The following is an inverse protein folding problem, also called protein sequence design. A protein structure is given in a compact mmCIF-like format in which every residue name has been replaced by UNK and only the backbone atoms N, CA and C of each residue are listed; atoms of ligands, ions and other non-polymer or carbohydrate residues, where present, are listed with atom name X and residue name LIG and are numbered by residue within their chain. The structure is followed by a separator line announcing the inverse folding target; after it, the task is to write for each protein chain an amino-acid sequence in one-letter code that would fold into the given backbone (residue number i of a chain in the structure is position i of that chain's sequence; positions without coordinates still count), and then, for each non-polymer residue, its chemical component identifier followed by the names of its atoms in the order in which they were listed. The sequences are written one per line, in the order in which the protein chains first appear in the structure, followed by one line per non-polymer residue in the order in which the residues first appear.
data_IF_615265546842
#
_entry.id   IF_615265546842
#
_cell.length_a   1.000
_cell.length_b   1.000
_cell.length_c   1.000
_cell.angle_alpha   90.00
_cell.angle_beta   90.00
_cell.angle_gamma   90.00
#
_symmetry.space_group_name_H-M   'P 1'
#
loop_
_entity.id
_entity.type
_entity.pdbx_description
1 polymer ?
#
# COMPACT_ATOMS: atom_id res chain seq x y z
N UNK A 1 -20.88 26.60 3.65
CA UNK A 1 -19.40 26.09 4.01
C UNK A 1 -18.09 26.55 2.77
N UNK A 2 -18.04 27.65 3.29
CA UNK A 2 -16.53 28.25 2.31
C UNK A 2 -15.98 26.96 1.25
N UNK A 3 -15.79 26.60 0.18
CA UNK A 3 -15.15 26.28 -0.61
C UNK A 3 -13.81 26.36 0.21
N UNK A 4 -12.97 25.71 1.26
CA UNK A 4 -11.79 25.90 1.67
C UNK A 4 -10.87 24.97 -0.09
N UNK A 5 -10.97 24.89 -0.69
CA UNK A 5 -9.81 24.47 -1.74
C UNK A 5 -8.82 25.89 -2.47
N UNK A 6 -7.59 25.39 -2.03
CA UNK A 6 -7.08 26.23 -2.71
C UNK A 6 -6.80 26.47 -4.49
N UNK A 7 -6.77 27.37 -4.84
CA UNK A 7 -6.62 27.84 -6.65
C UNK A 7 -5.04 27.55 -6.49
N UNK A 8 -5.07 27.19 -7.83
CA UNK A 8 -3.63 26.86 -8.53
C UNK A 8 -3.19 28.38 -8.33
N UNK A 9 -3.64 29.56 -8.59
CA UNK A 9 -2.59 30.57 -8.52
C UNK A 9 -2.11 30.71 -6.52
N UNK A 10 -2.86 29.59 -5.86
CA UNK A 10 -2.36 30.27 -4.51
C UNK A 10 -1.63 29.52 -4.29
N UNK A 11 -1.30 28.07 -4.79
CA UNK A 11 -0.03 27.67 -4.69
C UNK A 11 1.27 27.25 -5.42
N UNK A 12 1.03 27.50 -6.93
CA UNK A 12 2.15 27.57 -8.19
C UNK A 12 2.78 28.64 -8.09
N UNK A 13 4.06 28.45 -7.86
CA UNK A 13 5.43 29.05 -7.76
C UNK A 13 5.47 29.99 -6.28
N UNK A 14 5.07 29.34 -5.46
CA UNK A 14 4.96 30.07 -3.99
C UNK A 14 5.93 29.43 -3.11
N UNK A 15 6.30 29.47 -2.36
CA UNK A 15 7.15 28.95 -1.01
C UNK A 15 6.47 28.72 0.55
N UNK A 16 6.60 27.15 0.56
CA UNK A 16 5.88 26.89 1.76
C UNK A 16 7.46 26.69 2.71
N UNK A 17 6.97 26.69 3.97
CA UNK A 17 7.67 25.99 5.21
C UNK A 17 7.76 24.18 4.97
N UNK A 18 6.81 23.57 4.65
CA UNK A 18 6.85 22.23 4.57
C UNK A 18 6.13 21.97 3.05
N UNK A 19 6.43 20.99 2.62
CA UNK A 19 5.37 20.64 1.39
C UNK A 19 5.62 19.08 1.95
N UNK A 20 4.02 19.07 1.89
CA UNK A 20 3.83 17.38 2.34
C UNK A 20 2.62 16.77 0.92
N UNK A 21 3.41 15.62 0.67
CA UNK A 21 2.78 14.66 -0.80
C UNK A 21 2.65 13.88 -0.79
N UNK A 22 1.11 13.36 -0.51
CA UNK A 22 0.28 12.58 0.08
C UNK A 22 -0.27 11.63 -0.99
N UNK A 23 -0.01 9.94 -0.77
CA UNK A 23 -0.83 9.06 -2.37
C UNK A 23 -2.25 9.10 -1.74
N UNK A 24 -2.68 7.96 -1.86
CA UNK A 24 -3.99 7.53 -0.97
C UNK A 24 -4.53 7.20 0.40
N UNK A 25 -3.22 7.39 1.03
CA UNK A 25 -3.25 6.97 2.86
C UNK A 25 -3.78 7.92 3.54
N UNK A 26 -4.07 8.61 4.54
CA UNK A 26 -4.04 9.31 5.47
C UNK A 26 -3.10 9.82 6.61
N UNK A 27 -1.89 9.21 6.60
CA UNK A 27 -0.51 9.68 6.93
C UNK A 27 -0.50 11.11 6.89
N UNK A 28 0.15 11.23 5.73
CA UNK A 28 0.47 12.92 5.23
C UNK A 28 -0.37 14.14 5.41
N UNK A 29 -1.96 13.45 5.20
CA UNK A 29 -2.64 14.47 5.57
C UNK A 29 -2.81 14.99 6.96
N UNK A 30 -2.74 13.78 8.39
CA UNK A 30 -2.42 14.26 9.75
C UNK A 30 -1.24 14.98 9.78
N UNK A 31 -0.26 14.86 8.95
CA UNK A 31 0.96 15.37 9.61
C UNK A 31 0.45 16.39 8.85
N UNK A 32 0.58 16.75 7.86
CA UNK A 32 -0.07 18.23 7.07
C UNK A 32 -0.86 19.43 7.99
N UNK A 33 -2.11 18.48 8.67
CA UNK A 33 -2.66 19.23 9.61
C UNK A 33 -2.08 19.62 11.23
N UNK A 34 -1.13 18.40 11.78
CA UNK A 34 -0.37 18.56 13.21
C UNK A 34 0.82 20.21 12.16
N UNK A 35 1.19 20.10 11.32
CA UNK A 35 2.00 20.89 10.97
C UNK A 35 1.43 22.23 10.84
N UNK A 36 0.01 22.70 10.41
CA UNK A 36 -0.50 23.57 9.72
C UNK A 36 -0.87 23.97 11.45
N UNK A 37 -1.01 23.57 12.48
CA UNK A 37 -1.72 23.74 13.62
C UNK A 37 -0.69 24.94 13.98
N UNK A 38 0.35 25.15 13.55
CA UNK A 38 1.58 26.05 13.80
C UNK A 38 0.23 27.55 13.12
N UNK A 39 0.36 28.92 12.88
CA UNK A 39 -0.29 29.50 11.84
C UNK A 39 0.96 30.17 11.33
N UNK A 40 2.15 30.17 12.23
CA UNK A 40 3.57 30.87 11.39
C UNK A 40 4.23 29.85 10.65
N UNK A 41 3.50 28.60 10.35
CA UNK A 41 3.99 27.58 9.55
C UNK A 41 3.58 27.24 8.13
N UNK A 42 3.50 27.48 7.30
CA UNK A 42 2.94 27.86 6.15
C UNK A 42 3.51 26.23 5.62
N UNK A 43 1.97 25.83 4.84
CA UNK A 43 2.39 24.13 4.81
C UNK A 43 1.47 23.80 3.27
N UNK A 44 1.71 23.23 2.18
CA UNK A 44 1.09 22.81 0.81
C UNK A 44 0.98 21.61 1.33
N UNK A 45 -0.40 21.04 0.89
CA UNK A 45 -0.79 19.38 0.56
C UNK A 45 -1.16 19.30 -1.00
N UNK A 46 -0.30 18.50 -1.22
CA UNK A 46 -0.50 17.84 -2.43
C UNK A 46 -0.82 16.44 -2.65
N UNK A 47 -1.41 16.09 -3.53
CA UNK A 47 -1.85 14.79 -3.88
C UNK A 47 -1.00 14.25 -5.12
N UNK A 48 -0.65 13.10 -5.27
CA UNK A 48 0.20 11.83 -6.29
C UNK A 48 -1.08 11.03 -6.32
N UNK A 49 -0.87 11.19 -7.98
CA UNK A 49 -1.80 10.06 -8.47
C UNK A 49 -3.39 10.81 -8.72
N UNK A 50 -3.78 9.62 -9.87
CA UNK A 50 -5.19 10.08 -10.45
C UNK A 50 -6.29 10.29 -8.62
N UNK A 51 -6.36 11.46 -8.93
CA UNK A 51 -7.69 12.28 -8.39
C UNK A 51 -8.67 11.09 -8.96
N UNK A 52 -9.50 10.29 -8.38
CA UNK A 52 -11.09 10.09 -8.37
C UNK A 52 -12.04 11.60 -8.55
N UNK A 53 -11.20 12.89 -8.75
CA UNK A 53 -11.97 13.89 -8.25
C UNK A 53 -11.29 14.95 -9.35
N UNK A 54 -10.57 14.74 -10.37
CA UNK A 54 -10.45 15.80 -11.78
C UNK A 54 -9.35 17.07 -11.25
N UNK A 55 -8.63 16.23 -10.53
CA UNK A 55 -7.66 17.12 -9.13
C UNK A 55 -6.25 16.81 -9.89
N UNK A 56 -4.89 17.45 -9.30
CA UNK A 56 -3.89 17.84 -9.50
C UNK A 56 -2.91 16.54 -9.54
N UNK A 57 -2.26 16.28 -10.24
CA UNK A 57 -1.17 15.09 -10.34
C UNK A 57 0.12 15.42 -9.88
N UNK A 58 0.55 15.21 -8.70
CA UNK A 58 2.21 15.52 -8.45
C UNK A 58 2.94 13.52 -8.71
N UNK A 59 3.76 14.14 -9.75
CA UNK A 59 4.67 13.04 -10.61
C UNK A 59 6.16 13.33 -10.06
N UNK A 60 6.28 14.59 -10.13
CA UNK A 60 7.57 14.27 -9.79
C UNK A 60 8.46 15.40 -8.75
N UNK A 61 9.29 15.31 -7.82
CA UNK A 61 10.13 16.03 -7.03
C UNK A 61 11.63 16.23 -7.90
N UNK A 62 11.67 17.34 -8.49
CA UNK A 62 12.65 17.97 -8.46
C UNK A 62 13.87 18.57 -6.86
N UNK A 63 14.53 17.50 -7.21
CA UNK A 63 15.75 17.91 -6.31
C UNK A 63 16.67 18.44 -6.72
N UNK A 64 17.43 19.91 -6.22
CA UNK A 64 19.01 20.50 -6.98
C UNK A 64 19.79 19.61 -6.42
N UNK A 65 20.88 19.52 -7.42
CA UNK A 65 22.08 18.79 -7.08
C UNK A 65 22.72 20.11 -6.03
N UNK A 66 23.31 19.29 -4.95
CA UNK A 66 23.98 20.68 -4.58
C UNK A 66 25.38 20.24 -4.62
N UNK A 67 26.82 20.77 -4.30
CA UNK A 67 28.42 20.48 -4.55
C UNK A 67 28.64 19.69 -3.68
N UNK A 68 27.73 19.04 -2.46
CA UNK A 68 27.96 17.73 -1.57
C UNK A 68 27.61 17.18 -2.06
N UNK A 69 27.63 15.66 -1.49
CA UNK A 69 27.37 14.22 -1.37
C UNK A 69 25.95 13.51 -1.23
N UNK A 70 24.98 14.67 -0.52
CA UNK A 70 23.96 14.72 -0.44
C UNK A 70 22.65 15.61 -1.31
N UNK A 71 21.72 15.02 -1.56
CA UNK A 71 20.48 15.64 -2.48
C UNK A 71 19.59 16.34 -1.85
N UNK A 72 19.21 17.38 -1.85
CA UNK A 72 18.51 18.50 -1.89
C UNK A 72 17.79 18.58 -2.39
N UNK A 73 16.49 18.84 -1.77
CA UNK A 73 14.92 18.60 -2.15
C UNK A 73 14.70 19.91 -2.32
N UNK A 74 13.50 20.67 -3.31
CA UNK A 74 13.55 22.18 -3.18
C UNK A 74 11.99 22.44 -3.85
N UNK A 75 11.75 21.86 -5.05
CA UNK A 75 10.79 21.35 -5.75
C UNK A 75 10.13 20.24 -5.74
N UNK A 76 8.72 20.47 -5.52
CA UNK A 76 7.79 19.05 -6.05
C UNK A 76 6.99 20.05 -7.30
N UNK A 77 7.15 19.37 -8.31
CA UNK A 77 5.94 19.46 -9.57
C UNK A 77 4.91 18.79 -9.93
N UNK A 78 3.57 19.31 -10.50
CA UNK A 78 2.69 18.21 -10.48
C UNK A 78 2.08 19.20 -11.70
N UNK A 79 1.22 18.79 -12.35
CA UNK A 79 0.06 18.40 -13.23
C UNK A 79 -1.09 19.67 -12.58
N UNK A 80 -1.46 20.37 -13.44
CA UNK A 80 -2.65 20.88 -13.17
C UNK A 80 -3.57 21.01 -14.51
N UNK A 81 -4.52 20.95 -14.65
CA UNK A 81 -5.46 21.25 -16.22
C UNK A 81 -4.08 21.00 -16.98
N UNK A 82 -3.24 19.83 -17.25
CA UNK A 82 -2.07 19.67 -18.19
C UNK A 82 -0.64 20.80 -18.44
N UNK A 83 -1.12 21.71 -17.71
CA UNK A 83 0.39 22.36 -16.80
C UNK A 83 1.11 21.84 -16.12
N UNK A 84 2.49 21.88 -16.35
CA UNK A 84 3.34 21.63 -14.90
C UNK A 84 3.51 23.08 -14.12
N UNK A 85 3.22 22.82 -12.69
CA UNK A 85 3.29 23.73 -11.99
C UNK A 85 4.11 23.08 -11.15
N UNK A 86 4.93 24.02 -10.05
CA UNK A 86 5.76 23.89 -9.40
C UNK A 86 5.77 24.46 -7.74
N UNK A 87 5.84 23.94 -6.83
CA UNK A 87 6.14 25.00 -5.34
C UNK A 87 6.91 24.01 -4.70
N UNK A 88 7.72 25.15 -3.67
CA UNK A 88 8.70 25.26 -3.07
C UNK A 88 8.77 25.26 -1.65
N UNK A 89 9.71 24.16 -1.10
CA UNK A 89 9.26 24.07 0.03
C UNK A 89 10.83 24.82 0.35
N UNK A 90 11.11 25.54 2.15
CA UNK A 90 11.83 25.98 2.72
C UNK A 90 12.84 25.24 3.29
N UNK A 91 12.15 24.33 4.46
CA UNK A 91 12.12 23.47 4.85
C UNK A 91 12.35 22.24 4.22
N UNK A 92 11.41 21.28 4.21
CA UNK A 92 11.30 19.75 3.96
C UNK A 92 10.21 19.58 2.97
N UNK A 93 10.40 18.27 2.45
CA UNK A 93 9.18 17.80 1.53
C UNK A 93 9.43 16.43 2.48
N UNK A 94 8.30 16.33 2.74
CA UNK A 94 7.48 14.96 3.39
C UNK A 94 6.70 14.48 2.69
N UNK A 95 6.83 12.68 2.09
CA UNK A 95 6.34 12.33 1.24
C UNK A 95 5.75 10.88 1.98
N UNK A 96 4.28 10.86 1.25
CA UNK A 96 3.87 9.90 1.82
C UNK A 96 3.16 9.23 0.50
N UNK A 97 3.99 8.89 -0.10
CA UNK A 97 3.97 8.39 -1.79
C UNK A 97 5.22 7.44 -2.41
N UNK A 98 5.48 6.40 -2.04
CA UNK A 98 6.90 6.11 -2.46
C UNK A 98 7.14 6.29 -3.88
N UNK A 99 5.84 5.92 -5.19
CA UNK A 99 6.43 5.98 -6.38
C UNK A 99 6.87 7.63 -6.93
N UNK A 100 6.55 8.70 -5.63
CA UNK A 100 6.81 10.15 -6.07
C UNK A 100 8.32 10.43 -6.17
N UNK A 101 9.23 9.26 -5.09
CA UNK A 101 10.44 9.04 -5.04
C UNK A 101 11.33 8.57 -6.68
N UNK A 102 11.03 7.36 -6.78
CA UNK A 102 11.06 6.99 -7.99
C UNK A 102 11.38 7.74 -8.50
N UNK A 103 9.79 8.01 -9.71
CA UNK A 103 10.00 9.42 -10.09
C UNK A 103 10.88 10.55 -10.27
N UNK A 104 11.68 10.87 -8.97
CA UNK A 104 12.33 11.76 -8.55
C UNK A 104 13.91 11.65 -9.24
N UNK A 105 13.82 10.20 -9.29
CA UNK A 105 15.31 9.64 -9.76
C UNK A 105 16.27 9.17 -8.25
N UNK A 106 14.76 9.15 -7.39
CA UNK A 106 15.69 7.95 -5.70
C UNK A 106 14.93 6.85 -5.90
N UNK A 107 16.11 6.13 -5.73
CA UNK A 107 15.76 4.37 -5.60
C UNK A 107 16.44 3.71 -6.93
N UNK A 108 16.47 2.34 -6.71
CA UNK A 108 17.08 1.39 -7.43
C UNK A 108 17.72 1.88 -8.97
N UNK A 109 18.67 1.85 -9.18
CA UNK A 109 19.20 2.25 -10.68
C UNK A 109 19.02 1.41 -11.58
N UNK A 110 18.84 0.06 -10.70
CA UNK A 110 18.39 -1.52 -12.21
C UNK A 110 17.17 -1.15 -12.55
N UNK A 111 15.97 -0.32 -11.32
CA UNK A 111 14.40 -0.01 -11.80
C UNK A 111 14.56 0.90 -12.49
N UNK A 112 15.15 2.04 -12.20
CA UNK A 112 15.14 3.26 -12.59
C UNK A 112 15.42 3.38 -13.74
N UNK A 113 16.58 3.14 -14.15
CA UNK A 113 17.25 2.97 -15.26
C UNK A 113 16.83 2.67 -16.74
N UNK A 114 16.07 1.55 -16.84
CA UNK A 114 15.36 0.86 -17.68
C UNK A 114 13.43 1.61 -17.91
N UNK A 115 13.16 2.69 -16.98
CA UNK A 115 11.93 3.32 -17.00
C UNK A 115 12.33 4.60 -17.77
N UNK A 116 14.00 5.10 -18.39
CA UNK A 116 14.33 5.92 -18.76
C UNK A 116 14.10 7.42 -17.22
N UNK A 117 14.46 7.17 -16.77
CA UNK A 117 14.60 8.31 -15.07
C UNK A 117 16.14 8.30 -14.77
N UNK A 118 16.37 9.48 -15.07
CA UNK A 118 17.46 9.96 -14.87
C UNK A 118 18.14 9.48 -13.17
N UNK A 119 18.72 8.18 -13.01
CA UNK A 119 19.20 8.26 -11.67
C UNK A 119 20.09 9.29 -10.74
N UNK A 120 19.00 10.14 -9.13
CA UNK A 120 19.55 11.06 -8.75
C UNK A 120 20.45 10.93 -7.77
N UNK A 121 19.66 9.50 -7.18
CA UNK A 121 20.57 8.90 -5.87
C UNK A 121 20.00 7.45 -5.97
N UNK A 122 20.90 6.63 -6.10
CA UNK A 122 20.93 5.12 -5.90
C UNK A 122 20.63 4.79 -4.28
N UNK A 123 19.47 3.90 -4.22
CA UNK A 123 19.05 3.81 -3.43
C UNK A 123 18.26 2.26 -3.85
N UNK A 124 19.31 1.44 -4.04
CA UNK A 124 19.34 -0.24 -4.14
C UNK A 124 17.43 -0.71 -3.03
N UNK A 125 17.96 -0.88 -1.93
CA UNK A 125 16.56 -0.81 -0.92
C UNK A 125 15.78 0.05 -1.01
N UNK A 126 15.17 1.07 -1.88
CA UNK A 126 14.08 1.50 -2.24
C UNK A 126 13.19 0.89 -2.74
N UNK A 127 11.83 0.08 -2.59
CA UNK A 127 11.15 -0.04 -3.27
C UNK A 127 11.15 -1.82 -2.60
N UNK A 128 12.28 -2.58 -1.68
CA UNK A 128 12.45 -3.86 -1.32
C UNK A 128 11.38 -3.96 -0.02
N UNK A 129 11.57 -4.98 0.56
CA UNK A 129 11.26 -5.35 2.04
C UNK A 129 9.31 -5.10 1.70
N UNK A 130 8.88 -4.83 0.77
CA UNK A 130 7.41 -5.09 0.92
C UNK A 130 6.79 -6.11 1.79
N UNK A 131 5.85 -5.56 2.70
CA UNK A 131 5.39 -6.59 3.98
C UNK A 131 3.62 -6.59 3.12
N UNK A 132 2.78 -7.39 3.54
CA UNK A 132 1.65 -7.11 3.16
C UNK A 132 0.37 -8.36 4.16
N UNK A 133 -0.31 -8.17 4.37
CA UNK A 133 -1.20 -9.32 4.67
C UNK A 133 -2.06 -9.75 3.48
N UNK A 134 -2.24 -11.58 3.50
CA UNK A 134 -3.01 -12.07 3.28
C UNK A 134 -4.21 -12.18 3.67
N UNK A 135 -5.38 -11.20 3.04
CA UNK A 135 -6.94 -11.56 3.64
C UNK A 135 -7.14 -12.88 2.60
N UNK A 136 -7.93 -13.64 3.57
CA UNK A 136 -8.78 -14.28 2.78
C UNK A 136 -10.21 -14.72 3.21
N UNK A 137 -10.98 -15.08 2.82
CA UNK A 137 -12.49 -15.82 2.59
C UNK A 137 -12.41 -17.14 3.28
N UNK A 138 -12.36 -17.11 4.80
CA UNK A 138 -11.96 -18.32 4.98
C UNK A 138 -13.78 -19.25 5.57
N UNK A 139 -14.36 -18.67 5.62
CA UNK A 139 -15.58 -19.24 5.64
C UNK A 139 -16.65 -18.29 5.42
N UNK A 140 -18.24 -18.98 4.29
CA UNK A 140 -19.32 -17.97 4.30
C UNK A 140 -20.48 -19.04 5.21
N UNK A 141 -20.75 -18.26 5.80
CA UNK A 141 -21.88 -19.25 6.30
C UNK A 141 -23.29 -18.24 5.87
N UNK A 142 -24.43 -19.05 6.40
CA UNK A 142 -25.55 -18.87 6.08
C UNK A 142 -26.29 -19.26 7.81
N UNK A 143 -26.94 -17.84 7.62
CA UNK A 143 -26.95 -17.99 9.54
C UNK A 143 -28.73 -17.82 9.60
N UNK A 144 -28.95 -18.16 10.93
CA UNK A 144 -31.10 -18.57 11.20
C UNK A 144 -31.11 -17.38 11.43
N UNK A 145 -32.02 -16.52 10.35
CA UNK A 145 -32.56 -15.20 10.51
C UNK A 145 -31.72 -14.32 10.12
N UNK A 146 -32.39 -13.08 9.86
CA UNK A 146 -31.96 -11.70 9.89
C UNK A 146 -31.38 -11.14 11.48
N UNK A 147 -30.29 -11.02 11.56
CA UNK A 147 -30.17 -10.35 13.09
C UNK A 147 -29.68 -9.07 13.07
N UNK A 148 -29.90 -8.29 12.42
CA UNK A 148 -29.28 -6.91 11.65
C UNK A 148 -27.80 -6.74 11.58
N UNK A 149 -27.53 -8.05 11.17
CA UNK A 149 -25.84 -7.89 10.86
C UNK A 149 -25.62 -7.52 9.51
N UNK A 150 -25.54 -6.63 9.46
CA UNK A 150 -25.04 -6.62 7.73
C UNK A 150 -23.21 -6.98 7.47
N UNK A 151 -23.76 -7.82 7.15
CA UNK A 151 -22.22 -9.25 6.55
C UNK A 151 -21.84 -7.96 5.20
N UNK A 152 -21.09 -8.02 4.85
CA UNK A 152 -20.53 -7.04 4.24
C UNK A 152 -20.53 -7.27 2.35
N UNK A 153 -22.00 -6.65 2.08
CA UNK A 153 -22.52 -7.32 0.72
C UNK A 153 -21.42 -7.13 -0.64
N UNK A 154 -20.14 -7.08 -0.67
CA UNK A 154 -18.91 -6.37 -1.30
C UNK A 154 -18.97 -8.37 -2.20
N UNK A 155 -19.04 -9.04 -1.43
CA UNK A 155 -19.16 -10.65 -1.74
C UNK A 155 -20.12 -11.31 -2.57
N UNK A 156 -21.45 -10.67 -2.55
CA UNK A 156 -22.29 -11.03 -2.92
C UNK A 156 -22.80 -10.44 -4.31
N UNK A 157 -22.54 -8.93 -4.33
CA UNK A 157 -22.52 -8.57 -5.70
C UNK A 157 -21.54 -8.81 -6.64
N UNK A 158 -22.24 -9.38 -8.13
CA UNK A 158 -21.87 -9.80 -8.99
C UNK A 158 -20.49 -8.59 -9.47
N UNK A 159 -21.11 -7.52 -9.10
CA UNK A 159 -20.70 -6.16 -10.16
C UNK A 159 -19.30 -5.87 -8.83
N UNK A 160 -18.85 -5.69 -7.41
CA UNK A 160 -18.36 -5.78 -7.08
C UNK A 160 -16.96 -6.41 -7.33
N UNK A 161 -17.68 -7.93 -7.40
CA UNK A 161 -16.42 -8.86 -7.94
C UNK A 161 -15.97 -8.38 -9.21
N UNK A 162 -16.46 -8.08 -9.96
CA UNK A 162 -16.14 -8.00 -11.37
C UNK A 162 -14.76 -6.60 -11.05
N UNK A 163 -15.38 -5.42 -10.18
CA UNK A 163 -14.63 -4.79 -10.25
C UNK A 163 -13.16 -4.77 -9.13
N UNK A 164 -12.81 -5.78 -9.08
CA UNK A 164 -11.41 -6.23 -8.45
C UNK A 164 -10.82 -7.15 -9.67
N UNK A 165 -10.77 -6.11 -10.89
CA UNK A 165 -10.06 -6.84 -11.63
C UNK A 165 -8.34 -5.93 -12.25
N UNK A 166 -7.59 -6.43 -11.24
CA UNK A 166 -6.38 -5.27 -11.54
C UNK A 166 -6.38 -4.65 -12.70
N UNK A 167 -6.40 -3.11 -12.61
CA UNK A 167 -6.11 -1.91 -13.52
C UNK A 167 -4.65 -2.35 -14.28
N UNK A 168 -4.52 -2.11 -15.31
CA UNK A 168 -3.33 -2.11 -16.61
C UNK A 168 -1.91 -2.18 -15.77
N UNK A 169 -1.07 -2.91 -15.89
CA UNK A 169 0.09 -3.23 -14.91
C UNK A 169 1.05 -2.44 -15.48
N UNK A 170 0.97 -1.92 -16.71
CA UNK A 170 1.98 -0.68 -17.52
C UNK A 170 1.85 0.59 -16.90
N UNK A 171 0.65 1.03 -16.25
CA UNK A 171 0.98 2.25 -15.92
C UNK A 171 1.01 2.52 -14.38
N UNK A 172 0.99 1.50 -13.61
CA UNK A 172 1.35 1.54 -12.29
C UNK A 172 2.70 0.75 -11.78
N UNK A 173 3.87 1.64 -10.73
CA UNK A 173 4.35 0.25 -10.16
C UNK A 173 4.51 -0.73 -9.75
N UNK A 174 4.95 -1.40 -10.71
CA UNK A 174 4.67 -3.37 -10.12
C UNK A 174 5.19 -3.43 -8.50
N UNK A 175 4.10 -3.86 -7.53
CA UNK A 175 3.95 -4.31 -6.80
C UNK A 175 3.68 -6.07 -5.97
N UNK A 176 4.93 -6.25 -5.91
CA UNK A 176 4.96 -7.86 -5.84
C UNK A 176 5.51 -7.99 -4.04
N UNK A 177 4.45 -8.43 -3.55
CA UNK A 177 4.99 -8.55 -1.77
C UNK A 177 5.26 -10.64 -1.71
N UNK A 178 5.55 -11.17 -2.64
CA UNK A 178 6.18 -12.67 -2.69
C UNK A 178 5.38 -13.32 -2.32
N UNK A 179 4.09 -13.18 -2.09
CA UNK A 179 2.82 -14.35 -1.32
C UNK A 179 3.59 -15.44 -1.20
N UNK A 180 3.31 -16.34 -0.47
CA UNK A 180 3.81 -17.50 -0.46
C UNK A 180 4.67 -18.15 -0.45
N UNK A 181 5.81 -17.54 -0.75
CA UNK A 181 7.20 -17.71 -0.89
C UNK A 181 7.66 -18.52 0.30
N UNK A 182 7.37 -18.35 1.08
CA UNK A 182 7.70 -18.57 2.58
C UNK A 182 6.73 -20.20 2.60
N UNK A 183 7.22 -21.28 3.32
CA UNK A 183 6.09 -22.06 3.21
C UNK A 183 4.92 -22.35 4.73
N UNK A 184 5.84 -22.25 5.30
CA UNK A 184 5.08 -21.20 6.70
C UNK A 184 3.88 -20.08 6.59
N UNK A 185 3.83 -19.47 5.74
CA UNK A 185 2.68 -18.30 5.12
C UNK A 185 0.77 -19.81 4.82
N UNK A 186 1.65 -20.55 3.99
CA UNK A 186 0.44 -21.54 4.12
C UNK A 186 -0.21 -22.48 4.87
N UNK A 187 0.83 -23.28 5.90
CA UNK A 187 0.57 -23.63 7.31
C UNK A 187 0.09 -22.77 8.21
N UNK A 188 0.43 -21.79 8.37
CA UNK A 188 -0.86 -20.41 9.12
C UNK A 188 -2.31 -20.20 8.67
N UNK A 189 -2.38 -20.43 7.68
CA UNK A 189 -3.10 -20.12 6.79
C UNK A 189 -4.39 -21.45 7.31
N UNK A 190 -3.76 -22.65 7.04
CA UNK A 190 -4.45 -24.07 6.95
C UNK A 190 -4.91 -24.06 8.37
N UNK A 191 -4.24 -23.57 9.76
CA UNK A 191 -4.13 -23.54 10.58
C UNK A 191 -5.64 -22.96 10.64
N UNK A 192 -5.63 -21.26 10.70
CA UNK A 192 -7.07 -20.51 10.79
C UNK A 192 -7.75 -21.18 10.39
N UNK A 193 -7.41 -22.14 9.02
CA UNK A 193 -9.35 -22.57 8.92
C UNK A 193 -9.80 -23.43 8.80
N UNK A 194 -8.58 -24.50 9.80
CA UNK A 194 -8.82 -25.45 10.49
C UNK A 194 -9.77 -24.59 12.11
N UNK A 195 -9.27 -23.91 12.39
CA UNK A 195 -9.68 -22.76 13.58
C UNK A 195 -11.52 -22.48 13.57
N UNK A 196 -11.29 -21.66 12.48
CA UNK A 196 -12.56 -21.05 11.86
C UNK A 196 -13.89 -22.46 11.54
N UNK A 197 -13.29 -23.37 10.64
CA UNK A 197 -14.46 -24.34 11.12
C UNK A 197 -15.14 -25.46 12.31
N UNK A 198 -14.09 -25.43 13.14
CA UNK A 198 -13.88 -25.27 14.27
C UNK A 198 -15.06 -25.17 15.21
N UNK A 199 -14.81 -23.50 15.10
CA UNK A 199 -16.13 -22.71 15.24
C UNK A 199 -17.21 -22.78 15.22
N UNK A 200 -17.48 -22.60 13.88
CA UNK A 200 -18.27 -22.98 12.90
C UNK A 200 -19.41 -24.33 13.54
N UNK A 201 -18.20 -24.91 13.94
CA UNK A 201 -19.33 -26.63 14.46
C UNK A 201 -19.29 -26.43 16.37
N UNK A 202 -18.94 -25.27 16.89
CA UNK A 202 -18.94 -25.52 18.44
C UNK A 202 -20.18 -24.41 18.71
N UNK A 203 -20.81 -24.71 19.78
CA UNK A 203 -21.91 -24.43 20.12
C UNK A 203 -21.04 -23.09 21.34
N UNK A 204 -22.14 -21.92 21.61
CA UNK A 204 -23.45 -21.66 20.70
C UNK A 204 -23.58 -21.44 19.40
N UNK A 205 -22.28 -20.84 18.72
CA UNK A 205 -22.56 -20.33 17.30
C UNK A 205 -23.07 -21.50 16.26
N UNK A 206 -22.74 -22.82 16.60
CA UNK A 206 -23.35 -23.66 15.86
C UNK A 206 -25.20 -24.04 15.62
N UNK A 207 -25.63 -23.33 16.85
CA UNK A 207 -26.62 -23.36 16.30
C UNK A 207 -27.49 -22.45 15.72
N UNK A 208 -26.61 -21.36 15.49
CA UNK A 208 -26.99 -20.59 14.41
C UNK A 208 -26.31 -20.44 13.10
N UNK A 209 -25.68 -21.55 12.78
CA UNK A 209 -25.12 -22.05 10.88
C UNK A 209 -26.39 -23.18 10.98
N UNK A 210 -26.98 -22.03 9.70
CA UNK A 210 -27.81 -23.15 8.61
C UNK A 210 -26.79 -24.10 7.78
N UNK A 211 -25.86 -23.24 7.12
CA UNK A 211 -24.75 -24.14 6.52
C UNK A 211 -23.91 -23.19 6.37
N UNK A 212 -22.68 -24.14 5.77
CA UNK A 212 -21.29 -23.85 5.30
C UNK A 212 -21.05 -23.65 3.59
N UNK A 213 -21.32 -22.40 3.49
CA UNK A 213 -20.98 -22.29 1.95
C UNK A 213 -19.57 -22.43 1.54
N UNK A 214 -18.61 -21.66 2.12
CA UNK A 214 -17.39 -21.91 1.91
C UNK A 214 -16.67 -22.32 2.99
N UNK A 215 -15.42 -23.00 3.04
CA UNK A 215 -15.34 -24.10 1.42
C UNK A 215 -16.68 -25.30 2.21
N UNK A 216 -16.89 -25.35 0.76
CA UNK A 216 -17.98 -26.45 1.14
C UNK A 216 -17.87 -27.63 1.61
N UNK A 217 -18.93 -28.34 2.55
CA UNK A 217 -18.59 -29.79 3.26
C UNK A 217 -18.14 -30.77 2.67
N UNK A 218 -18.05 -30.90 1.21
CA UNK A 218 -17.13 -31.71 0.51
C UNK A 218 -15.77 -32.11 0.26
N UNK A 219 -15.08 -30.95 0.95
CA UNK A 219 -13.34 -30.33 1.50
C UNK A 219 -13.11 -31.12 2.83
N UNK A 220 -12.56 -32.25 2.67
CA UNK A 220 -11.66 -32.78 3.76
C UNK A 220 -10.45 -32.01 3.80
N UNK A 221 -10.07 -31.81 5.20
CA UNK A 221 -9.23 -30.73 5.11
C UNK A 221 -8.38 -31.24 6.41
N UNK A 222 -7.25 -33.19 5.91
CA UNK A 222 -6.87 -33.92 6.69
C UNK A 222 -5.15 -33.20 6.99
N UNK A 223 -4.56 -33.52 8.32
CA UNK A 223 -3.38 -33.31 8.74
C UNK A 223 -2.68 -33.43 7.62
N UNK A 224 -1.65 -32.64 7.09
CA UNK A 224 -0.56 -32.83 6.21
C UNK A 224 -1.06 -33.03 4.72
N UNK A 225 -2.29 -32.62 4.54
CA UNK A 225 -3.29 -32.55 3.28
C UNK A 225 -4.25 -31.55 3.18
N UNK A 226 -4.06 -30.65 2.77
CA UNK A 226 -4.15 -29.08 2.11
C UNK A 226 -5.16 -30.29 1.09
N UNK A 227 -6.62 -30.34 1.53
CA UNK A 227 -7.76 -31.09 0.60
C UNK A 227 -7.67 -30.78 -1.16
N UNK A 228 -7.23 -32.09 -1.71
CA UNK A 228 -7.14 -31.62 -2.99
C UNK A 228 -8.49 -31.41 -3.34
N UNK A 229 -8.60 -30.42 -4.65
CA UNK A 229 -9.62 -29.76 -4.94
C UNK A 229 -9.15 -30.49 -6.42
N UNK A 230 -10.30 -31.33 -7.02
CA UNK A 230 -10.37 -31.74 -8.09
C UNK A 230 -10.82 -30.88 -9.15
N UNK A 231 -10.14 -29.89 -9.28
CA UNK A 231 -9.96 -28.76 -10.55
C UNK A 231 -9.31 -29.22 -11.28
N UNK A 232 -10.00 -29.79 -12.26
CA UNK A 232 -9.38 -30.58 -13.80
C UNK A 232 -8.25 -29.86 -13.90
N UNK A 233 -7.56 -29.00 -13.65
CA UNK A 233 -6.81 -27.97 -14.83
C UNK A 233 -5.30 -27.81 -13.85
N UNK A 234 -5.00 -28.87 -12.72
CA UNK A 234 -3.67 -28.75 -12.02
C UNK A 234 -3.47 -29.86 -11.66
N UNK A 235 -2.24 -29.83 -11.91
CA UNK A 235 -1.18 -31.30 -11.49
C UNK A 235 -0.95 -31.52 -10.12
N UNK A 236 -0.62 -33.05 -9.30
CA UNK A 236 -0.89 -33.40 -7.97
C UNK A 236 0.07 -32.91 -7.14
N UNK A 237 1.46 -32.21 -7.50
CA UNK A 237 1.56 -31.07 -6.73
C UNK A 237 1.23 -29.61 -6.40
N UNK A 238 0.25 -29.38 -7.69
CA UNK A 238 -0.40 -27.72 -7.43
C UNK A 238 -1.58 -28.27 -6.36
N UNK A 239 -2.08 -29.12 -5.80
CA UNK A 239 -3.34 -29.44 -5.63
C UNK A 239 -3.25 -28.78 -3.83
N UNK A 240 -2.08 -28.68 -3.49
CA UNK A 240 -1.80 -28.04 -1.50
C UNK A 240 -2.49 -26.73 -1.65
N UNK A 241 -2.25 -26.01 -3.24
CA UNK A 241 -2.36 -24.40 -2.58
C UNK A 241 -3.34 -23.31 -3.45
N UNK A 242 -4.21 -24.63 -4.42
CA UNK A 242 -5.00 -23.87 -5.49
C UNK A 242 -6.36 -22.83 -3.81
N UNK A 243 -6.52 -23.79 -3.53
CA UNK A 243 -7.86 -22.86 -2.26
C UNK A 243 -7.42 -21.85 -1.83
N UNK A 244 -6.31 -21.63 -1.25
CA UNK A 244 -5.67 -20.30 -1.04
C UNK A 244 -5.71 -19.37 -1.76
N UNK A 245 -4.89 -19.53 -2.89
CA UNK A 245 -4.50 -18.81 -4.02
C UNK A 245 -5.89 -18.27 -4.37
N UNK A 246 -6.68 -18.81 -5.10
CA UNK A 246 -7.97 -18.45 -5.20
C UNK A 246 -8.94 -17.52 -4.75
N UNK A 247 -8.58 -18.19 -2.97
CA UNK A 247 -9.61 -17.12 -1.93
C UNK A 247 -9.00 -16.41 -1.43
N UNK A 248 -7.70 -16.02 -1.80
CA UNK A 248 -7.45 -15.04 -1.38
C UNK A 248 -6.91 -13.63 -1.39
N UNK A 249 -6.78 -12.32 -1.11
CA UNK A 249 -6.92 -11.03 -1.48
C UNK A 249 -5.64 -10.12 -1.09
N UNK A 250 -5.54 -9.14 -1.24
CA UNK A 250 -4.39 -8.27 -0.83
C UNK A 250 -5.50 -8.16 0.67
N UNK A 251 -4.63 -7.50 1.86
CA UNK A 251 -5.44 -6.85 3.10
C UNK A 251 -5.32 -5.61 3.37
N UNK A 252 -5.02 -4.85 1.50
CA UNK A 252 -4.62 -3.60 1.69
C UNK A 252 -3.71 -2.92 3.15
N UNK A 253 -2.59 -3.96 3.60
CA UNK A 253 -2.23 -3.17 4.63
C UNK A 253 -0.66 -3.01 4.25
N UNK A 254 -0.26 -2.95 3.08
CA UNK A 254 1.41 -2.81 2.37
C UNK A 254 1.50 -1.93 2.89
N UNK A 255 3.21 -2.55 3.70
CA UNK A 255 4.05 -2.11 4.56
C UNK A 255 5.78 -2.07 4.20
N UNK A 256 6.48 -1.32 4.38
CA UNK A 256 7.98 -2.10 4.52
C UNK A 256 8.85 -1.28 3.55
N UNK A 257 8.09 -0.99 1.91
CA UNK A 257 9.01 -0.60 1.09
C UNK A 257 10.14 0.43 1.33
N UNK A 258 10.17 1.44 2.26
CA UNK A 258 10.99 2.39 2.44
C UNK A 258 11.20 2.04 3.57
N UNK A 259 12.27 1.43 4.32
CA UNK A 259 11.93 0.59 5.56
C UNK A 259 12.93 1.41 6.59
N UNK A 260 12.44 1.60 7.71
CA UNK A 260 13.41 2.63 8.73
C UNK A 260 14.30 1.24 9.14
N UNK A 261 15.65 1.33 8.91
CA UNK A 261 16.73 0.14 9.33
C UNK A 261 17.96 1.34 9.59
N UNK A 262 19.14 0.21 10.16
CA UNK A 262 20.13 0.97 10.36
C UNK A 262 20.83 0.81 8.83
N UNK A 263 22.01 1.84 8.64
CA UNK A 263 22.12 2.59 7.21
C UNK A 263 22.89 1.32 6.49
N UNK A 264 23.60 0.09 6.97
CA UNK A 264 24.37 -0.59 6.99
C UNK A 264 23.26 -2.34 6.89
N UNK A 265 22.20 -2.17 6.97
CA UNK A 265 21.32 -3.22 6.82
C UNK A 265 19.98 -2.58 5.46
N UNK A 266 20.80 -2.50 4.44
CA UNK A 266 19.97 -2.24 3.30
C UNK A 266 18.72 -0.94 4.20
N UNK A 267 18.86 0.02 4.22
CA UNK A 267 17.50 0.75 4.99
C UNK A 267 17.53 2.23 3.44
N UNK A 268 16.26 2.85 3.71
CA UNK A 268 15.95 3.55 3.30
C UNK A 268 15.57 5.34 3.60
N UNK A 269 15.52 5.17 4.80
CA UNK A 269 15.22 6.10 6.19
C UNK A 269 16.05 5.87 7.04
N UNK A 270 15.91 6.72 8.01
CA UNK A 270 16.48 7.02 9.37
C UNK A 270 15.93 6.61 10.01
N UNK A 271 16.19 6.74 11.61
CA UNK A 271 14.90 6.51 13.13
C UNK A 271 14.12 8.20 12.95
N UNK A 272 14.91 9.04 12.29
CA UNK A 272 13.72 9.89 12.60
C UNK A 272 13.65 10.42 10.75
N UNK A 273 12.59 9.74 9.97
CA UNK A 273 12.08 9.16 8.84
C UNK A 273 12.98 10.39 7.58
N UNK A 274 14.16 10.20 7.56
CA UNK A 274 14.58 11.13 6.66
C UNK A 274 15.05 10.12 5.59
N UNK A 275 14.99 10.45 4.31
CA UNK A 275 15.65 9.56 3.39
C UNK A 275 16.89 9.90 3.01
N UNK A 276 18.24 8.32 3.24
CA UNK A 276 19.61 8.33 3.44
C UNK A 276 19.71 9.69 1.45
N UNK A 277 21.24 9.77 2.11
CA UNK A 277 21.38 10.71 1.07
C UNK A 277 20.85 11.89 0.71
N UNK A 278 19.90 11.65 1.68
CA UNK A 278 18.84 13.60 0.86
C UNK A 278 19.12 14.11 2.43
N UNK A 279 19.08 15.39 2.17
CA UNK A 279 19.15 17.12 3.41
C UNK A 279 17.73 16.82 3.47
N UNK A 280 16.94 16.99 3.26
CA UNK A 280 15.58 17.34 3.81
C UNK A 280 14.11 16.52 3.19
N UNK A 281 14.62 15.43 2.50
CA UNK A 281 13.16 14.63 2.44
C UNK A 281 12.53 13.41 3.38
N UNK A 282 11.47 13.70 4.21
CA UNK A 282 10.93 12.45 4.64
C UNK A 282 10.34 11.49 4.22
N UNK A 283 10.13 10.34 4.82
CA UNK A 283 8.65 9.18 4.06
C UNK A 283 8.21 9.04 5.53
N UNK A 284 6.60 9.20 5.73
CA UNK A 284 6.11 9.42 6.80
C UNK A 284 4.54 8.50 6.79
N UNK A 285 4.70 7.70 6.16
CA UNK A 285 3.34 6.50 6.01
C UNK A 285 4.30 5.03 6.51
N UNK A 286 3.04 3.99 6.34
CA UNK A 286 3.63 2.53 5.89
C UNK A 286 4.63 1.90 5.68
N UNK A 287 5.25 2.45 4.43
CA UNK A 287 6.34 2.09 3.64
C UNK A 287 7.48 2.08 4.73
N UNK A 288 7.51 3.41 5.56
CA UNK A 288 9.18 3.49 6.87
C UNK A 288 8.67 2.60 7.93
N UNK A 289 7.90 1.72 7.50
CA UNK A 289 7.69 0.36 8.99
C UNK A 289 8.58 -0.72 8.23
N UNK A 290 9.79 -0.84 9.29
CA UNK A 290 10.46 -1.85 9.18
C UNK A 290 9.90 -2.86 9.22
N UNK A 291 8.83 -3.21 10.15
CA UNK A 291 8.08 -5.04 10.06
C UNK A 291 6.85 -4.42 10.50
N UNK A 292 5.96 -5.81 9.16
CA UNK A 292 4.53 -5.37 9.63
C UNK A 292 3.87 -5.30 11.14
N UNK A 293 2.93 -4.80 11.01
CA UNK A 293 2.32 -4.79 12.42
C UNK A 293 0.80 -6.23 12.60
N UNK A 294 1.02 -7.17 13.03
CA UNK A 294 -0.17 -8.11 13.10
C UNK A 294 -1.20 -7.58 13.67
N UNK A 295 -2.81 -7.61 13.06
CA UNK A 295 -3.48 -7.34 14.52
C UNK A 295 -4.08 -8.20 15.34
#
# INVERSE_FOLDING_TARGET
MEQKLARIADVSRKKYDFVVVVGGGAAGCIVAAKLSGNPNTPVALLKAGPAHLDGPLVWKINASEHEHEDVGVIVAEFDYGGQVHKVFARKEVIVSARHVLELSGIGDREVLGPLGTTVRLDLAPAGTNVQEHVAMVVSRIQMVGDRGLITSRVLDDEESAEKIQFADPKVRPAIDPHYYEEDIDLDIIASAIKIIRKVTQTEPFKALVVEERLPRRSVKIDEGTYGTWQSARVGAESRRTAYVRENTYSGWHTAGSMSIKPRDKNSVVNTRPSVYGTNNIRVVDLSALPIHMAR
#
